data_IF_746050161125
#
_entry.id   IF_746050161125
#
_cell.length_a   1.000
_cell.length_b   1.000
_cell.length_c   1.000
_cell.angle_alpha   90.00
_cell.angle_beta   90.00
_cell.angle_gamma   90.00
#
_symmetry.space_group_name_H-M   'P 1'
#
loop_
_entity.id
_entity.type
_entity.pdbx_description
1 polymer ?
#
# COMPACT_ATOMS: atom_id res chain seq x y z
N UNK A 1 7.50 36.73 -16.39
CA UNK A 1 8.60 35.29 -16.14
C UNK A 1 9.98 35.54 -15.43
N UNK A 2 10.82 36.78 -15.89
CA UNK A 2 11.86 36.52 -15.40
C UNK A 2 11.87 36.31 -13.58
N UNK A 3 11.09 37.62 -13.08
CA UNK A 3 11.08 37.85 -11.43
C UNK A 3 11.54 36.66 -10.59
N UNK A 4 10.76 35.73 -11.21
CA UNK A 4 10.48 34.72 -10.24
C UNK A 4 11.58 33.67 -9.75
N UNK A 5 12.47 33.78 -11.56
CA UNK A 5 13.58 32.81 -11.81
C UNK A 5 15.12 33.51 -11.03
N UNK A 6 14.88 34.87 -11.38
CA UNK A 6 15.76 35.91 -10.56
C UNK A 6 15.64 35.78 -9.08
N UNK A 7 14.49 35.87 -8.43
CA UNK A 7 14.94 35.41 -6.80
C UNK A 7 14.90 34.03 -6.81
N UNK A 8 14.72 33.09 -7.08
CA UNK A 8 15.61 31.83 -6.99
C UNK A 8 16.93 31.90 -6.99
N UNK A 9 17.68 32.15 -8.12
CA UNK A 9 19.05 32.70 -8.65
C UNK A 9 19.94 33.32 -7.08
N UNK A 10 18.64 34.45 -6.65
CA UNK A 10 18.97 35.41 -5.02
C UNK A 10 19.03 33.79 -4.19
N UNK A 11 17.92 33.31 -3.75
CA UNK A 11 18.02 32.16 -2.81
C UNK A 11 18.89 31.05 -2.62
N UNK A 12 19.16 30.44 -4.20
CA UNK A 12 20.43 29.80 -4.51
C UNK A 12 21.73 30.74 -4.00
N UNK A 13 21.77 31.55 -4.26
CA UNK A 13 23.49 32.41 -3.74
C UNK A 13 23.49 32.53 -1.93
N UNK A 14 22.27 32.84 -1.49
CA UNK A 14 22.50 32.88 -0.06
C UNK A 14 22.61 31.53 0.53
N UNK A 15 21.88 30.83 0.02
CA UNK A 15 21.76 29.49 0.46
C UNK A 15 23.20 28.82 0.45
N UNK A 16 24.21 28.94 -0.88
CA UNK A 16 25.15 28.34 -1.25
C UNK A 16 26.53 29.30 -0.43
N UNK A 17 26.22 30.68 0.13
CA UNK A 17 27.25 31.41 0.34
C UNK A 17 26.87 31.27 2.30
N UNK A 18 25.76 30.78 2.58
CA UNK A 18 25.41 30.75 4.17
C UNK A 18 26.78 28.99 4.71
N UNK A 19 26.80 28.05 3.48
CA UNK A 19 27.06 26.83 3.58
C UNK A 19 28.20 26.61 3.43
N UNK A 20 28.89 27.60 2.74
CA UNK A 20 30.44 28.30 2.74
C UNK A 20 30.92 28.45 3.73
N UNK A 21 30.19 29.53 4.58
CA UNK A 21 30.45 30.12 6.30
C UNK A 21 30.47 28.62 6.88
N UNK A 22 30.00 27.91 6.61
CA UNK A 22 29.36 27.05 7.75
C UNK A 22 31.03 25.78 7.71
N UNK A 23 31.11 25.78 6.65
CA UNK A 23 32.07 24.76 6.34
C UNK A 23 33.54 25.27 6.69
N UNK A 24 33.64 26.88 6.63
CA UNK A 24 34.93 26.97 7.07
C UNK A 24 34.95 27.48 8.79
N UNK A 25 33.57 27.28 9.13
CA UNK A 25 33.25 27.65 10.82
C UNK A 25 33.69 26.81 11.59
N UNK A 26 33.90 25.63 11.16
CA UNK A 26 33.45 24.21 11.72
C UNK A 26 31.96 24.14 12.37
N UNK A 27 31.03 24.84 12.53
CA UNK A 27 29.62 24.81 13.19
C UNK A 27 28.63 24.31 12.30
N UNK A 28 28.33 23.07 12.91
CA UNK A 28 26.95 22.77 12.90
C UNK A 28 26.09 23.27 12.92
N UNK A 29 25.37 24.60 12.00
CA UNK A 29 23.98 25.07 12.32
C UNK A 29 23.13 24.56 12.33
N UNK A 30 22.46 24.70 13.16
CA UNK A 30 21.26 23.86 12.78
C UNK A 30 20.09 23.93 11.88
N UNK A 31 19.92 25.38 11.12
CA UNK A 31 18.82 25.21 10.51
C UNK A 31 19.95 25.32 9.28
N UNK A 32 19.60 24.83 7.85
CA UNK A 32 20.12 25.40 6.69
C UNK A 32 19.03 26.73 6.14
N UNK A 33 20.19 27.98 5.59
CA UNK A 33 19.16 28.80 5.43
C UNK A 33 18.08 28.61 4.08
N UNK A 34 18.17 27.19 3.60
CA UNK A 34 17.34 26.78 2.77
C UNK A 34 16.05 26.48 3.77
N UNK A 35 15.65 25.85 4.64
CA UNK A 35 14.89 25.76 5.99
C UNK A 35 14.41 26.60 5.83
N UNK A 36 14.96 28.27 6.47
CA UNK A 36 14.36 29.27 6.87
C UNK A 36 13.33 29.73 5.76
N UNK A 37 13.96 29.41 4.49
CA UNK A 37 13.26 30.30 3.19
C UNK A 37 12.02 29.58 2.81
N UNK A 38 12.40 28.10 2.81
CA UNK A 38 11.03 27.04 2.94
C UNK A 38 9.67 26.99 4.25
N UNK A 39 10.44 27.63 5.04
CA UNK A 39 9.28 27.81 6.26
C UNK A 39 8.42 28.93 5.71
N UNK A 40 9.23 30.04 6.11
CA UNK A 40 8.59 31.51 4.91
C UNK A 40 7.61 30.91 4.11
N UNK A 41 8.01 30.36 3.12
CA UNK A 41 7.18 29.89 1.70
C UNK A 41 5.94 29.10 2.73
N UNK A 42 6.48 28.30 3.30
CA UNK A 42 4.70 27.73 3.78
C UNK A 42 4.04 28.87 4.54
N UNK A 43 4.64 29.73 5.35
CA UNK A 43 3.91 30.59 6.37
C UNK A 43 3.09 31.59 4.84
N UNK A 44 3.68 32.09 4.22
CA UNK A 44 3.12 32.95 2.78
C UNK A 44 2.24 32.11 2.38
N UNK A 45 2.31 31.07 2.07
CA UNK A 45 0.93 30.25 1.04
C UNK A 45 -0.09 30.30 1.83
N UNK A 46 0.02 29.33 3.43
CA UNK A 46 -0.85 29.56 4.42
C UNK A 46 -1.78 30.96 4.43
N UNK A 47 -0.65 32.24 4.64
CA UNK A 47 -1.75 33.42 4.58
C UNK A 47 -2.09 33.76 3.00
N UNK A 48 -1.87 33.44 2.27
CA UNK A 48 -2.17 34.15 0.88
C UNK A 48 -3.67 32.96 0.78
N UNK A 49 -4.32 31.91 1.08
CA UNK A 49 -5.08 30.94 0.95
C UNK A 49 -6.39 31.81 2.33
N UNK A 50 -5.93 31.85 3.04
CA UNK A 50 -6.51 32.69 4.19
C UNK A 50 -7.09 33.95 3.42
N UNK A 51 -6.15 34.60 2.57
CA UNK A 51 -6.76 36.05 1.92
C UNK A 51 -7.65 35.66 0.41
N UNK A 52 -7.93 34.57 0.18
CA UNK A 52 -8.40 33.91 -0.86
C UNK A 52 -7.78 34.06 -2.74
N UNK A 53 -6.56 34.88 -2.46
CA UNK A 53 -5.71 35.37 -3.39
C UNK A 53 -4.34 34.25 -3.70
N UNK A 54 -4.39 32.90 -3.31
CA UNK A 54 -3.89 31.87 -3.61
C UNK A 54 -3.38 31.62 -4.76
N UNK A 55 -1.99 31.41 -5.55
CA UNK A 55 -1.68 30.89 -6.83
C UNK A 55 -0.51 29.70 -6.47
N UNK A 56 -1.09 28.99 -7.15
CA UNK A 56 -0.12 27.71 -6.91
C UNK A 56 1.57 27.75 -7.62
N UNK A 57 1.37 28.23 -8.72
CA UNK A 57 2.06 28.12 -9.99
C UNK A 57 3.46 28.88 -9.57
N UNK A 58 3.76 29.69 -8.97
CA UNK A 58 4.63 30.64 -8.39
C UNK A 58 5.65 29.69 -7.64
N UNK A 59 4.75 29.77 -6.17
CA UNK A 59 5.43 28.88 -5.33
C UNK A 59 5.78 27.35 -5.79
N UNK A 60 5.44 27.05 -6.45
CA UNK A 60 5.64 25.35 -7.41
C UNK A 60 6.88 25.91 -7.96
N UNK A 61 6.98 26.73 -8.92
CA UNK A 61 8.43 26.89 -9.67
C UNK A 61 9.74 27.39 -8.85
N UNK A 62 9.08 28.08 -8.04
CA UNK A 62 10.55 28.69 -6.75
C UNK A 62 11.17 27.32 -6.25
N UNK A 63 10.13 27.03 -5.52
CA UNK A 63 10.56 25.23 -4.99
C UNK A 63 11.26 24.30 -5.92
N UNK A 64 10.78 24.06 -6.90
CA UNK A 64 11.53 23.37 -7.77
C UNK A 64 12.91 23.95 -8.22
N UNK A 65 13.11 25.36 -8.83
CA UNK A 65 13.96 26.08 -9.15
C UNK A 65 14.72 26.16 -8.27
N UNK A 66 15.01 26.29 -6.89
CA UNK A 66 15.68 26.49 -6.00
C UNK A 66 16.48 24.92 -5.67
N UNK A 67 15.59 24.08 -5.50
CA UNK A 67 15.82 22.63 -5.11
C UNK A 67 16.78 22.30 -6.52
N UNK A 68 16.56 22.22 -7.65
CA UNK A 68 17.30 21.87 -8.83
C UNK A 68 18.39 22.45 -8.92
N UNK A 69 18.37 23.94 -8.49
CA UNK A 69 19.66 24.66 -8.85
C UNK A 69 20.72 24.36 -7.68
N UNK A 70 20.21 24.14 -6.49
CA UNK A 70 21.02 23.86 -5.11
C UNK A 70 21.49 22.47 -5.20
N UNK A 71 20.96 21.59 -5.86
CA UNK A 71 20.86 20.36 -5.74
C UNK A 71 22.33 19.53 -6.91
N UNK A 72 21.94 20.99 -8.53
CA UNK A 72 23.15 20.72 -9.43
C UNK A 72 24.38 20.69 -8.74
N UNK A 73 24.85 22.14 -8.09
CA UNK A 73 26.10 22.56 -7.35
C UNK A 73 26.59 21.56 -5.99
N UNK A 74 25.91 20.73 -5.72
CA UNK A 74 26.33 20.07 -4.64
C UNK A 74 27.23 19.34 -4.89
N UNK A 75 28.34 19.75 -3.81
CA UNK A 75 30.08 19.22 -3.64
C UNK A 75 29.94 17.54 -2.86
N UNK A 76 28.99 17.12 -2.08
CA UNK A 76 28.91 16.09 -1.01
C UNK A 76 27.22 15.33 -0.85
N UNK A 77 27.23 14.06 -0.66
CA UNK A 77 25.79 13.46 -0.49
C UNK A 77 25.20 13.86 1.07
N UNK A 78 25.98 14.20 2.12
CA UNK A 78 25.38 14.85 3.06
C UNK A 78 24.48 16.19 2.59
N UNK A 79 24.97 17.32 1.87
CA UNK A 79 24.66 18.33 1.30
C UNK A 79 23.01 18.09 0.69
N UNK A 80 23.37 17.04 -0.49
CA UNK A 80 21.86 16.57 -1.56
C UNK A 80 20.70 16.45 -0.41
N UNK A 81 21.43 15.13 0.47
CA UNK A 81 19.79 14.54 1.80
C UNK A 81 19.55 15.71 2.66
N UNK A 82 20.50 16.74 2.77
CA UNK A 82 20.01 18.00 3.56
C UNK A 82 19.03 18.47 2.81
N UNK A 83 19.08 19.22 1.34
CA UNK A 83 17.90 19.65 0.73
C UNK A 83 17.01 18.95 0.26
N UNK A 84 17.29 17.48 0.37
CA UNK A 84 15.69 16.66 0.04
C UNK A 84 15.24 16.99 1.53
N UNK A 85 15.42 16.47 2.30
CA UNK A 85 14.67 16.77 3.59
C UNK A 85 14.38 17.57 4.18
N UNK A 86 14.79 19.01 3.89
CA UNK A 86 14.25 20.54 3.82
C UNK A 86 13.07 20.50 3.04
N UNK A 87 12.78 19.94 1.79
CA UNK A 87 11.70 19.82 0.71
C UNK A 87 11.17 18.68 1.47
N UNK A 88 11.17 17.86 1.56
CA UNK A 88 10.26 16.88 2.26
C UNK A 88 9.81 17.79 3.35
N UNK A 89 10.36 17.98 4.49
CA UNK A 89 9.85 18.97 5.59
C UNK A 89 8.80 19.76 5.24
N UNK A 90 9.23 20.42 3.92
CA UNK A 90 7.89 21.59 3.57
C UNK A 90 6.83 21.15 2.81
N UNK A 91 7.02 19.91 2.63
CA UNK A 91 5.44 18.97 1.81
C UNK A 91 5.09 18.83 3.07
N UNK A 92 5.67 17.89 3.86
CA UNK A 92 4.91 17.71 5.49
C UNK A 92 4.33 19.10 5.92
N UNK A 93 4.78 19.80 5.88
CA UNK A 93 3.89 21.01 6.70
C UNK A 93 2.41 21.85 5.55
N UNK A 94 2.68 21.62 4.68
CA UNK A 94 2.16 22.00 3.49
C UNK A 94 1.35 20.78 2.88
N UNK A 95 0.93 19.57 3.96
CA UNK A 95 0.09 18.45 3.34
C UNK A 95 -1.07 19.06 2.80
N UNK A 96 -1.77 18.22 2.59
CA UNK A 96 -3.27 17.97 1.65
C UNK A 96 -4.01 18.54 2.54
N UNK A 97 -4.19 17.48 3.87
CA UNK A 97 -5.00 17.71 5.12
C UNK A 97 -5.37 19.16 5.31
N UNK A 98 -4.18 20.04 5.71
CA UNK A 98 -4.03 21.28 6.27
C UNK A 98 -3.99 22.02 4.83
N UNK A 99 -4.06 22.26 3.81
CA UNK A 99 -3.61 23.38 2.73
C UNK A 99 -4.29 22.11 1.32
N UNK A 100 -5.82 22.30 1.41
CA UNK A 100 -6.55 21.79 0.29
C UNK A 100 -6.01 22.60 -1.17
N UNK A 101 -5.93 23.75 -0.77
CA UNK A 101 -5.64 24.88 -2.28
C UNK A 101 -4.56 24.64 -2.52
N UNK A 102 -3.16 24.33 -2.11
CA UNK A 102 -2.32 23.79 -2.77
C UNK A 102 -2.11 22.09 -3.30
N UNK A 103 -2.64 21.40 -3.18
CA UNK A 103 -2.62 19.61 -3.61
C UNK A 103 -2.02 19.93 -4.69
N UNK A 104 -2.36 20.43 -5.79
CA UNK A 104 -1.88 20.10 -7.04
C UNK A 104 -0.35 20.28 -7.41
N UNK A 105 0.02 21.66 -6.70
CA UNK A 105 0.98 22.11 -6.58
C UNK A 105 2.24 21.55 -5.52
N UNK A 106 1.80 21.11 -4.51
CA UNK A 106 2.26 19.93 -3.59
C UNK A 106 2.25 18.36 -3.95
N UNK A 107 1.27 18.19 -4.96
CA UNK A 107 1.30 16.57 -5.42
C UNK A 107 2.45 16.91 -6.60
N UNK A 108 2.83 18.09 -7.31
CA UNK A 108 3.57 17.89 -8.41
C UNK A 108 5.05 18.29 -7.87
N UNK A 109 5.40 18.77 -6.85
CA UNK A 109 6.36 18.56 -6.22
C UNK A 109 7.04 17.35 -5.90
N UNK A 110 6.52 16.44 -4.95
CA UNK A 110 6.18 14.92 -4.54
C UNK A 110 6.33 14.13 -5.61
N UNK A 111 5.78 14.31 -6.95
CA UNK A 111 6.11 13.56 -8.22
C UNK A 111 7.21 13.92 -8.99
N UNK A 112 7.98 14.55 -8.48
CA UNK A 112 8.93 15.72 -9.58
C UNK A 112 9.61 14.51 -10.01
N UNK A 113 10.23 14.36 -11.25
CA UNK A 113 11.41 12.97 -11.24
C UNK A 113 12.77 13.38 -10.71
N UNK A 114 12.90 14.71 -10.48
CA UNK A 114 14.33 14.86 -10.09
C UNK A 114 14.13 14.62 -8.06
N UNK A 115 13.13 15.09 -7.51
CA UNK A 115 13.06 15.08 -6.47
C UNK A 115 12.53 12.73 -5.85
N UNK A 116 11.81 13.27 -7.12
CA UNK A 116 11.49 11.39 -6.44
C UNK A 116 12.90 10.28 -6.68
N UNK A 117 13.62 10.54 -7.73
CA UNK A 117 14.20 9.65 -7.78
C UNK A 117 15.69 10.07 -7.13
N UNK A 118 15.66 11.19 -6.47
CA UNK A 118 16.85 11.65 -5.79
C UNK A 118 16.47 11.59 -4.31
N UNK A 119 15.76 11.68 -4.08
CA UNK A 119 15.14 10.85 -2.45
C UNK A 119 14.92 9.23 -2.42
N UNK A 120 14.58 8.46 -3.19
CA UNK A 120 14.10 6.80 -3.14
C UNK A 120 15.28 6.64 -3.98
N UNK A 121 16.76 7.20 -4.23
CA UNK A 121 17.85 6.46 -4.30
C UNK A 121 19.12 7.03 -3.85
N UNK A 122 18.36 7.80 -2.11
CA UNK A 122 19.81 8.54 -0.96
C UNK A 122 20.59 7.75 -0.98
N UNK A 123 21.70 7.71 -0.68
CA UNK A 123 22.48 6.87 0.27
C UNK A 123 22.12 6.34 1.24
N UNK A 124 21.28 7.18 2.39
CA UNK A 124 20.77 6.30 3.14
C UNK A 124 19.58 5.51 3.29
N UNK A 125 19.71 4.30 3.47
CA UNK A 125 18.36 3.54 3.19
C UNK A 125 17.16 3.88 3.54
N UNK A 126 17.34 4.43 4.90
CA UNK A 126 15.58 4.29 5.61
C UNK A 126 15.08 5.77 5.55
N UNK A 127 16.07 6.63 6.05
CA UNK A 127 15.34 7.99 6.74
C UNK A 127 14.32 8.86 5.15
N UNK A 128 15.27 9.17 4.18
CA UNK A 128 14.52 10.43 3.03
C UNK A 128 13.64 8.92 2.40
N UNK A 129 13.62 7.31 2.32
CA UNK A 129 12.48 6.52 1.59
C UNK A 129 11.67 6.81 2.67
N UNK A 130 11.96 7.09 4.07
CA UNK A 130 10.64 6.61 5.05
C UNK A 130 9.75 8.02 4.74
N UNK A 131 10.24 8.97 4.72
CA UNK A 131 10.12 10.48 4.53
C UNK A 131 9.09 10.60 3.17
N UNK A 132 9.46 9.91 2.12
CA UNK A 132 8.86 9.61 0.92
C UNK A 132 7.66 9.02 1.48
N UNK A 133 7.88 8.27 1.68
CA UNK A 133 6.66 6.85 2.05
C UNK A 133 5.36 7.41 2.91
N UNK A 134 5.98 8.54 3.65
CA UNK A 134 4.67 9.37 4.87
C UNK A 134 4.38 10.29 4.36
N UNK A 135 4.69 11.65 3.01
CA UNK A 135 4.40 11.99 1.76
C UNK A 135 3.33 11.43 1.26
N UNK A 136 3.67 10.38 1.00
CA UNK A 136 2.82 9.61 -0.13
C UNK A 136 1.31 9.10 0.67
N UNK A 137 1.67 8.73 1.63
CA UNK A 137 0.39 8.02 2.96
C UNK A 137 -0.36 9.67 2.82
N UNK A 138 -0.17 10.96 2.98
CA UNK A 138 -0.92 11.77 3.24
C UNK A 138 -1.78 11.98 1.81
N UNK A 139 -0.83 11.79 0.52
CA UNK A 139 -1.89 11.75 -0.64
C UNK A 139 -3.01 10.82 -0.66
N UNK A 140 -2.76 9.63 -0.18
CA UNK A 140 -3.91 8.66 -0.10
C UNK A 140 -4.74 8.87 1.07
N UNK A 141 -4.36 9.25 2.01
CA UNK A 141 -5.34 10.02 3.00
C UNK A 141 -5.88 11.12 3.21
N UNK A 142 -5.80 11.76 1.73
CA UNK A 142 -6.48 13.14 1.51
C UNK A 142 -7.86 12.63 0.31
N UNK A 143 -7.92 11.84 -0.10
CA UNK A 143 -8.64 11.22 -1.34
C UNK A 143 -9.19 10.40 -0.42
N UNK A 144 -9.01 9.46 0.24
CA UNK A 144 -9.72 8.19 0.92
C UNK A 144 -11.27 9.01 1.33
N UNK A 145 -11.36 9.74 2.13
CA UNK A 145 -12.67 10.46 1.96
C UNK A 145 -14.27 11.04 0.86
N UNK A 146 -13.21 11.14 -0.65
CA UNK A 146 -13.83 11.26 -1.09
C UNK A 146 -14.09 10.08 -2.22
N UNK A 147 -13.50 9.30 -2.38
CA UNK A 147 -12.92 7.74 -3.03
C UNK A 147 -14.20 6.77 -2.07
N UNK A 148 -14.27 6.61 -1.12
CA UNK A 148 -15.14 6.32 0.20
C UNK A 148 -16.40 6.36 0.02
N UNK A 149 -16.47 8.18 -0.21
CA UNK A 149 -17.90 8.36 -0.57
C UNK A 149 -18.31 8.63 -2.00
N UNK A 150 -17.75 7.90 -2.94
CA UNK A 150 -18.09 8.43 -4.56
C UNK A 150 -17.89 9.22 -4.55
N UNK A 151 -17.10 10.44 -4.61
CA UNK A 151 -17.76 12.22 -4.45
C UNK A 151 -16.41 12.28 -5.40
N UNK A 152 -16.70 12.35 -6.55
CA UNK A 152 -15.73 12.40 -7.27
C UNK A 152 -16.19 13.69 -8.54
N UNK A 153 -15.23 14.58 -7.86
CA UNK A 153 -15.29 15.92 -9.08
C UNK A 153 -14.55 15.76 -9.80
N UNK A 154 -14.64 16.84 -10.96
CA UNK A 154 -12.78 16.67 -12.10
C UNK A 154 -11.99 16.80 -11.66
N UNK A 155 -11.56 17.45 -10.04
CA UNK A 155 -10.40 18.04 -9.93
C UNK A 155 -9.67 16.38 -8.77
N UNK A 156 -10.57 16.11 -7.74
CA UNK A 156 -10.60 14.66 -7.28
C UNK A 156 -9.77 13.84 -8.24
N UNK A 157 -10.84 13.38 -9.59
CA UNK A 157 -10.33 12.59 -10.70
C UNK A 157 -8.95 12.96 -11.30
N UNK A 158 -8.54 13.77 -11.68
CA UNK A 158 -7.47 14.68 -12.10
C UNK A 158 -6.52 13.94 -11.09
N UNK A 159 -6.54 14.42 -9.57
CA UNK A 159 -5.43 14.15 -8.66
C UNK A 159 -5.17 12.33 -8.79
N UNK A 160 -6.15 11.60 -8.74
CA UNK A 160 -6.44 10.42 -8.64
C UNK A 160 -5.79 9.67 -10.05
N UNK A 161 -6.08 10.36 -11.06
CA UNK A 161 -5.11 10.25 -12.61
C UNK A 161 -3.75 10.59 -12.22
N UNK A 162 -3.31 11.18 -11.31
CA UNK A 162 -2.22 11.54 -11.08
C UNK A 162 -1.13 10.94 -10.31
N UNK A 163 -1.95 10.17 -8.69
CA UNK A 163 -1.41 9.64 -8.56
C UNK A 163 -1.29 7.94 -8.89
N UNK A 164 -2.20 7.08 -9.94
CA UNK A 164 -2.24 6.28 -10.04
C UNK A 164 -1.19 6.49 -11.99
N UNK A 165 -0.58 7.36 -11.90
CA UNK A 165 0.54 7.64 -12.50
C UNK A 165 1.87 7.62 -12.09
N UNK A 166 1.66 8.04 -10.77
CA UNK A 166 3.21 8.02 -10.04
C UNK A 166 3.35 6.87 -9.38
N UNK A 167 2.40 6.05 -9.06
CA UNK A 167 2.13 4.54 -8.61
C UNK A 167 3.30 3.80 -9.84
N UNK A 168 2.28 3.95 -10.95
CA UNK A 168 3.28 3.22 -12.44
C UNK A 168 4.53 3.72 -12.51
N UNK A 169 4.94 4.76 -12.29
CA UNK A 169 6.44 5.50 -12.05
C UNK A 169 7.24 4.64 -11.17
N UNK A 170 6.50 4.58 -9.47
CA UNK A 170 7.06 3.88 -8.68
C UNK A 170 7.39 2.37 -8.84
N UNK A 171 6.04 1.89 -9.80
CA UNK A 171 6.24 0.16 -9.96
C UNK A 171 7.59 0.16 -10.71
N UNK A 172 7.88 0.68 -12.61
CA UNK A 172 8.94 0.69 -13.10
C UNK A 172 9.76 0.90 -12.57
N UNK A 173 10.03 2.36 -11.93
CA UNK A 173 12.06 2.84 -11.45
C UNK A 173 12.16 2.02 -9.96
N UNK A 174 11.45 2.32 -9.15
CA UNK A 174 11.19 1.61 -7.65
C UNK A 174 10.25 1.08 -7.18
N UNK A 175 10.18 -0.67 -7.69
CA UNK A 175 9.13 -1.80 -7.58
C UNK A 175 9.88 -1.78 -5.67
N UNK A 176 11.45 -1.99 -5.92
CA UNK A 176 11.80 -2.53 -3.93
C UNK A 176 11.21 -1.54 -3.11
N UNK A 177 10.45 -0.69 -3.34
CA UNK A 177 10.23 0.85 -2.15
C UNK A 177 8.46 0.61 -2.39
N UNK A 178 8.21 -0.30 -3.11
CA UNK A 178 6.42 -0.63 -3.44
C UNK A 178 6.53 -1.64 -2.53
N UNK A 179 7.51 -2.82 -3.09
CA UNK A 179 7.42 -3.99 -1.98
C UNK A 179 7.93 -4.04 -0.64
N UNK A 180 8.89 -3.10 -0.03
CA UNK A 180 8.83 -3.29 0.98
C UNK A 180 7.66 -2.19 1.89
N UNK A 181 6.91 -1.48 1.36
CA UNK A 181 6.16 -0.63 1.71
C UNK A 181 4.80 -1.23 1.53
N UNK A 182 4.40 -2.31 0.86
CA UNK A 182 3.14 -2.59 0.39
C UNK A 182 1.98 -2.53 1.75
N UNK A 183 2.28 -2.83 2.95
CA UNK A 183 1.96 -3.41 3.89
C UNK A 183 1.24 -2.31 4.11
N UNK A 184 1.41 -0.70 4.24
CA UNK A 184 1.50 0.49 4.81
C UNK A 184 0.78 1.42 4.14
N UNK A 185 0.75 1.15 2.46
CA UNK A 185 0.09 1.67 1.57
C UNK A 185 -1.46 0.93 1.32
N UNK A 186 -1.29 -0.73 1.32
CA UNK A 186 -2.36 -1.20 1.78
C UNK A 186 -3.32 -1.01 2.53
N UNK A 187 -2.72 -0.20 3.76
CA UNK A 187 -3.78 0.18 5.10
C UNK A 187 -4.04 1.54 4.72
N UNK A 188 -3.19 2.41 4.05
CA UNK A 188 -3.78 3.72 3.74
C UNK A 188 -4.47 4.07 2.28
N UNK A 189 -4.68 2.94 1.33
CA UNK A 189 -5.08 2.63 0.26
C UNK A 189 -6.99 2.01 0.56
N UNK A 190 -7.66 2.95 0.18
CA UNK A 190 -8.80 2.41 0.77
C UNK A 190 -9.27 0.87 0.04
N UNK A 191 -10.21 0.00 0.36
CA UNK A 191 -10.29 -1.56 0.03
C UNK A 191 -11.28 -1.01 -1.60
N UNK A 192 -11.74 -0.52 -1.98
CA UNK A 192 -12.66 0.40 -3.21
C UNK A 192 -11.49 0.44 -4.63
N UNK A 193 -10.49 0.54 -3.64
CA UNK A 193 -9.34 1.26 -4.90
C UNK A 193 -8.47 -0.18 -5.06
N UNK A 194 -9.24 -0.78 -5.88
CA UNK A 194 -8.79 -1.99 -6.37
C UNK A 194 -7.22 -1.57 -7.60
N UNK A 195 -7.49 -0.83 -8.09
CA UNK A 195 -6.56 -0.50 -9.29
C UNK A 195 -5.31 -0.40 -8.93
N UNK A 196 -5.08 1.04 -7.60
CA UNK A 196 -4.22 1.55 -6.94
C UNK A 196 -3.61 0.12 -6.06
N UNK A 197 -4.06 -0.56 -5.72
CA UNK A 197 -3.94 -1.56 -4.93
C UNK A 197 -2.97 -2.91 -5.59
N UNK A 198 -3.46 -3.31 -6.56
CA UNK A 198 -2.93 -3.70 -7.09
C UNK A 198 -1.54 -3.67 -7.53
N UNK A 199 -1.27 -1.93 -8.35
CA UNK A 199 -0.50 -1.28 -8.74
C UNK A 199 0.91 -1.47 -8.01
N UNK A 200 0.58 -1.57 -6.44
CA UNK A 200 1.23 -1.63 -5.27
C UNK A 200 1.73 -2.99 -4.90
N UNK A 201 0.92 -4.20 -5.42
CA UNK A 201 0.99 -5.39 -5.06
C UNK A 201 1.79 -6.24 -6.00
N UNK A 202 1.73 -5.86 -7.35
CA UNK A 202 2.27 -5.95 -8.32
C UNK A 202 3.87 -5.67 -8.68
N UNK A 203 4.09 -4.89 -7.27
CA UNK A 203 5.54 -4.69 -7.68
C UNK A 203 6.72 -5.98 -7.28
N UNK A 204 7.53 -6.34 -7.65
CA UNK A 204 8.48 -6.61 -7.44
C UNK A 204 9.92 -6.87 -7.41
N UNK A 205 10.75 -7.62 -6.77
CA UNK A 205 11.89 -7.42 -6.50
C UNK A 205 12.80 -7.44 -8.11
N UNK A 206 13.63 -6.59 -8.46
CA UNK A 206 13.81 -6.51 -10.20
C UNK A 206 15.08 -7.76 -10.15
N UNK A 207 16.12 -8.36 -9.04
CA UNK A 207 16.52 -9.77 -9.16
C UNK A 207 15.27 -10.91 -9.34
N UNK A 208 13.99 -11.19 -9.17
CA UNK A 208 13.09 -12.00 -9.18
C UNK A 208 12.60 -11.71 -11.12
N UNK A 209 12.87 -13.21 -11.38
CA UNK A 209 11.28 -13.44 -12.79
C UNK A 209 11.12 -14.02 -12.93
N UNK A 210 9.53 -13.69 -12.76
CA UNK A 210 8.47 -14.33 -12.68
C UNK A 210 8.22 -15.62 -13.94
N UNK A 211 7.54 -16.64 -13.40
CA UNK A 211 7.18 -17.81 -14.42
C UNK A 211 6.09 -17.29 -14.14
N UNK A 212 5.59 -17.94 -15.90
CA UNK A 212 4.54 -17.74 -16.22
C UNK A 212 3.33 -18.31 -15.62
N UNK A 213 2.60 -16.84 -15.00
CA UNK A 213 1.07 -17.67 -14.12
C UNK A 213 -0.08 -18.48 -14.65
N UNK A 214 0.72 -18.29 -16.46
CA UNK A 214 -0.55 -19.16 -16.86
C UNK A 214 -0.19 -20.30 -17.44
N UNK A 215 1.51 -20.45 -16.95
CA UNK A 215 1.72 -22.13 -17.34
C UNK A 215 0.69 -23.03 -16.62
N UNK A 216 0.09 -24.27 -17.08
CA UNK A 216 -0.33 -25.43 -16.61
C UNK A 216 0.56 -26.36 -15.12
N UNK A 217 1.59 -26.49 -16.03
CA UNK A 217 2.41 -27.34 -14.98
C UNK A 217 3.07 -26.45 -14.06
N UNK A 218 2.93 -25.06 -13.55
CA UNK A 218 3.70 -24.50 -12.81
C UNK A 218 3.26 -24.84 -11.51
N UNK A 219 4.22 -25.30 -10.59
CA UNK A 219 4.18 -25.50 -9.38
C UNK A 219 4.41 -24.70 -7.92
N UNK A 220 4.00 -23.61 -7.19
CA UNK A 220 4.16 -22.87 -6.77
C UNK A 220 5.67 -23.09 -5.77
N UNK A 221 5.32 -24.35 -5.19
CA UNK A 221 6.05 -25.08 -4.40
C UNK A 221 7.61 -25.34 -4.73
N UNK A 222 7.35 -25.54 -6.04
CA UNK A 222 8.92 -26.26 -6.47
C UNK A 222 9.49 -24.50 -6.99
N UNK A 223 9.29 -23.26 -7.07
CA UNK A 223 9.78 -22.00 -7.38
C UNK A 223 10.89 -22.42 -6.29
N UNK A 224 12.66 -21.51 -7.15
CA UNK A 224 13.51 -21.22 -6.70
C UNK A 224 13.21 -20.16 -5.83
N UNK A 225 13.79 -20.45 -4.61
CA UNK A 225 13.37 -19.15 -3.58
C UNK A 225 11.87 -18.66 -3.31
N UNK A 226 10.65 -19.85 -3.24
CA UNK A 226 9.68 -19.18 -3.01
C UNK A 226 9.57 -19.44 -1.42
N UNK A 227 10.66 -20.50 -0.50
CA UNK A 227 10.35 -20.21 0.89
C UNK A 227 11.14 -18.92 2.00
N UNK A 228 12.00 -18.01 0.96
CA UNK A 228 12.14 -16.68 1.78
C UNK A 228 11.23 -16.37 1.82
N UNK A 229 11.35 -15.48 2.92
CA UNK A 229 10.39 -14.10 3.66
C UNK A 229 10.73 -12.83 2.97
N UNK A 230 9.36 -12.37 2.12
CA UNK A 230 9.51 -10.90 1.54
C UNK A 230 10.01 -9.43 2.47
N UNK A 231 11.14 -8.81 2.25
CA UNK A 231 11.09 -7.65 3.54
C UNK A 231 10.04 -6.81 3.31
N UNK A 232 10.14 -6.44 4.55
CA UNK A 232 8.32 -5.74 5.08
C UNK A 232 9.24 -4.48 5.98
N UNK A 233 8.80 -3.30 5.54
CA UNK A 233 10.00 -2.22 6.48
C UNK A 233 8.83 -1.28 7.63
N UNK A 234 7.85 -1.38 7.91
CA UNK A 234 7.17 -1.08 8.90
C UNK A 234 7.06 -2.46 9.61
N UNK A 235 7.16 -2.11 11.11
CA UNK A 235 6.69 -3.04 12.15
C UNK A 235 5.42 -3.48 12.35
N UNK A 236 4.97 -4.31 11.44
CA UNK A 236 3.37 -5.03 12.03
C UNK A 236 3.46 -5.68 12.99
N UNK A 237 4.50 -5.65 14.33
CA UNK A 237 3.91 -6.68 15.48
C UNK A 237 3.93 -5.63 16.42
N UNK A 238 4.09 -4.02 16.43
CA UNK A 238 3.26 -3.15 17.21
C UNK A 238 1.77 -3.12 17.30
N UNK A 239 1.40 -3.04 15.89
CA UNK A 239 -0.21 -3.29 15.54
C UNK A 239 -0.54 -4.52 16.86
N UNK A 240 -0.23 -5.85 16.44
CA UNK A 240 -0.89 -6.61 17.69
C UNK A 240 -0.49 -6.44 18.87
N UNK A 241 0.41 -6.19 19.51
CA UNK A 241 1.26 -5.42 20.61
C UNK A 241 -0.03 -4.40 21.27
N UNK A 242 -0.24 -3.60 20.18
CA UNK A 242 -1.61 -2.54 21.00
C UNK A 242 -3.05 -3.53 21.51
N UNK A 243 -2.78 -4.86 21.10
CA UNK A 243 -3.82 -5.36 22.20
C UNK A 243 -3.26 -6.38 22.81
N UNK A 244 -3.46 -5.81 24.28
CA UNK A 244 -2.89 -7.05 25.78
C UNK A 244 -3.14 -8.50 25.41
N UNK A 245 -2.39 -9.22 25.43
CA UNK A 245 -2.04 -10.60 25.26
C UNK A 245 -2.19 -10.93 23.76
N UNK A 246 -3.26 -10.53 22.42
CA UNK A 246 -3.42 -11.07 21.49
C UNK A 246 -2.41 -12.19 20.65
N UNK A 247 -1.00 -11.87 20.64
CA UNK A 247 -0.30 -12.40 20.49
C UNK A 247 -0.16 -13.63 21.17
N UNK A 248 0.11 -13.81 22.30
CA UNK A 248 -0.18 -14.73 23.30
C UNK A 248 -1.23 -15.44 23.00
N UNK A 249 -2.01 -15.62 22.89
CA UNK A 249 -3.59 -16.06 22.72
C UNK A 249 -3.29 -16.88 21.14
N UNK A 250 -3.05 -16.16 19.97
CA UNK A 250 -2.62 -16.80 18.75
C UNK A 250 -2.04 -18.02 19.29
N UNK A 251 -0.87 -17.49 19.86
CA UNK A 251 0.68 -18.56 19.98
C UNK A 251 0.18 -20.02 20.82
N UNK A 252 -0.85 -19.64 21.56
CA UNK A 252 -1.85 -20.46 22.49
C UNK A 252 -2.75 -21.61 21.82
N UNK A 253 -3.80 -20.63 20.98
CA UNK A 253 -4.59 -21.33 19.55
C UNK A 253 -3.68 -22.70 19.08
N UNK A 254 -2.56 -21.86 18.65
CA UNK A 254 -1.57 -22.62 17.31
C UNK A 254 -0.85 -23.90 18.53
N UNK A 255 -0.80 -23.95 19.71
CA UNK A 255 -0.01 -24.49 20.53
C UNK A 255 -0.87 -25.51 21.38
N UNK A 256 -2.30 -25.61 21.05
CA UNK A 256 -3.28 -26.91 21.27
C UNK A 256 -2.89 -28.00 20.77
N UNK A 257 -3.30 -29.75 20.90
CA UNK A 257 -3.87 -30.64 20.27
C UNK A 257 -5.03 -30.58 19.64
N UNK A 258 -5.90 -30.31 19.90
CA UNK A 258 -7.36 -30.35 19.16
C UNK A 258 -7.48 -28.55 18.94
N UNK A 259 -8.98 -28.91 18.22
CA UNK A 259 -9.49 -26.93 17.99
C UNK A 259 -10.70 -27.12 18.67
N UNK A 260 -11.01 -28.17 19.59
CA UNK A 260 -12.83 -27.76 20.27
C UNK A 260 -12.99 -26.93 20.58
N UNK A 261 -11.77 -25.89 21.80
CA UNK A 261 -11.99 -24.62 22.01
C UNK A 261 -12.17 -23.99 21.14
N UNK A 262 -11.47 -23.46 19.76
CA UNK A 262 -11.23 -22.72 19.24
C UNK A 262 -11.78 -21.28 18.45
N UNK A 263 -13.16 -22.49 18.57
CA UNK A 263 -14.34 -21.60 18.23
C UNK A 263 -14.89 -20.39 19.22
N UNK A 264 -14.84 -21.06 20.27
CA UNK A 264 -15.32 -19.50 21.55
C UNK A 264 -13.77 -18.76 21.71
N UNK A 265 -12.52 -18.89 21.57
CA UNK A 265 -11.51 -18.16 21.45
C UNK A 265 -11.37 -17.21 20.31
N UNK A 266 -11.84 -17.68 19.47
CA UNK A 266 -11.62 -16.99 17.82
C UNK A 266 -12.79 -16.35 17.99
N UNK A 267 -14.33 -16.43 18.22
CA UNK A 267 -15.29 -15.19 18.44
C UNK A 267 -15.16 -14.35 19.52
N UNK A 268 -13.85 -14.65 20.65
CA UNK A 268 -13.45 -13.86 21.21
C UNK A 268 -12.13 -12.30 20.66
N UNK A 269 -11.17 -13.79 19.87
CA UNK A 269 -10.53 -12.56 18.79
C UNK A 269 -11.29 -11.99 17.88
N UNK A 270 -12.34 -12.41 17.57
CA UNK A 270 -13.35 -11.42 15.82
C UNK A 270 -13.70 -10.48 16.92
N UNK A 271 -14.40 -10.54 17.98
CA UNK A 271 -14.85 -9.39 18.73
C UNK A 271 -13.74 -8.49 19.35
N UNK A 272 -12.44 -8.79 19.33
CA UNK A 272 -11.44 -7.54 19.46
C UNK A 272 -10.66 -6.99 17.91
N UNK A 273 -11.29 -7.66 16.80
CA UNK A 273 -10.89 -7.13 15.84
C UNK A 273 -12.24 -5.54 15.22
N UNK A 274 -12.98 -5.62 16.40
CA UNK A 274 -13.99 -4.49 15.64
C UNK A 274 -14.02 -3.17 16.57
N UNK A 275 -13.53 -2.34 15.52
CA UNK A 275 -13.22 -0.99 15.97
C UNK A 275 -13.92 -0.66 17.37
N UNK A 276 -13.34 0.28 18.42
CA UNK A 276 -13.88 0.89 19.31
C UNK A 276 -14.70 2.06 19.34
N UNK A 277 -16.25 2.28 20.05
CA UNK A 277 -16.96 3.20 19.78
C UNK A 277 -16.39 4.87 19.42
N UNK A 278 -14.94 5.01 20.01
CA UNK A 278 -14.52 6.15 20.09
C UNK A 278 -13.92 6.22 19.05
N UNK A 279 -13.18 5.49 18.41
CA UNK A 279 -12.52 5.32 17.49
C UNK A 279 -12.96 5.31 16.01
N UNK A 280 -14.61 5.13 16.36
CA UNK A 280 -15.11 5.27 15.06
C UNK A 280 -15.31 6.98 14.57
N UNK A 281 -14.90 7.78 15.22
CA UNK A 281 -15.05 8.95 14.48
C UNK A 281 -13.84 9.47 13.58
N UNK A 282 -12.82 8.47 13.60
CA UNK A 282 -11.79 8.99 12.51
C UNK A 282 -12.45 9.02 11.16
N UNK A 283 -12.03 9.97 10.46
CA UNK A 283 -12.37 9.65 8.79
C UNK A 283 -12.19 8.47 8.37
N UNK A 284 -11.03 7.74 8.70
CA UNK A 284 -11.00 6.50 7.97
C UNK A 284 -11.85 5.54 7.59
N UNK A 285 -13.00 5.84 8.27
CA UNK A 285 -13.90 4.71 8.34
C UNK A 285 -15.20 5.23 7.95
N UNK A 286 -15.47 6.38 7.11
CA UNK A 286 -16.66 6.73 6.94
C UNK A 286 -16.75 6.04 4.87
N UNK A 287 -18.01 5.74 4.83
CA UNK A 287 -18.03 5.40 3.65
C UNK A 287 -19.25 6.43 3.03
N UNK A 288 -20.55 6.45 1.39
CA UNK A 288 -21.32 6.66 1.64
C UNK A 288 -22.44 6.38 2.27
N UNK A 289 -23.76 6.99 2.60
CA UNK A 289 -24.72 6.71 3.16
C UNK A 289 -24.54 6.10 4.95
N UNK A 290 -23.33 6.59 5.19
CA UNK A 290 -22.99 6.72 7.16
C UNK A 290 -22.61 5.11 7.32
N UNK A 291 -22.18 4.07 6.68
CA UNK A 291 -21.67 3.05 6.77
C UNK A 291 -20.08 3.17 7.47
N UNK A 292 -19.47 2.75 8.69
CA UNK A 292 -18.52 3.01 9.04
C UNK A 292 -18.14 1.91 9.02
N UNK A 293 -16.80 1.64 8.77
CA UNK A 293 -16.09 0.53 8.50
C UNK A 293 -15.86 0.08 10.05
N UNK A 294 -16.02 -1.15 10.92
CA UNK A 294 -16.59 -1.64 12.29
C UNK A 294 -15.19 -2.23 12.50
N UNK A 295 -14.51 -2.68 11.70
CA UNK A 295 -12.81 -3.58 11.87
C UNK A 295 -11.78 -2.29 11.52
N UNK A 296 -10.71 -2.88 12.97
CA UNK A 296 -9.54 -2.38 12.52
C UNK A 296 -8.85 -3.17 11.51
N UNK A 297 -8.77 -2.57 10.68
CA UNK A 297 -7.64 -3.43 8.82
C UNK A 297 -6.67 -3.38 9.42
N UNK A 298 -5.44 -2.40 10.33
CA UNK A 298 -4.06 -2.71 10.58
C UNK A 298 -3.79 -3.85 11.07
N UNK A 299 -5.32 -4.22 12.25
CA UNK A 299 -4.66 -5.48 13.07
C UNK A 299 -5.23 -6.82 12.70
N UNK A 300 -6.25 -6.52 11.64
CA UNK A 300 -6.53 -8.07 10.85
C UNK A 300 -5.30 -8.28 9.93
N UNK A 301 -4.86 -7.26 9.19
CA UNK A 301 -3.87 -6.93 8.29
C UNK A 301 -2.29 -7.75 8.83
N UNK A 302 -1.87 -7.21 10.34
CA UNK A 302 -1.15 -7.46 10.84
C UNK A 302 -1.07 -9.25 11.71
N UNK A 303 -1.96 -9.84 11.86
CA UNK A 303 -2.40 -10.58 12.30
C UNK A 303 -1.93 -12.05 11.08
N UNK A 304 -2.60 -11.56 9.87
CA UNK A 304 -2.31 -12.47 8.73
C UNK A 304 -1.08 -12.21 8.62
N UNK A 305 0.52 -11.34 8.51
CA UNK A 305 1.36 -11.42 8.69
C UNK A 305 2.27 -12.18 9.32
N UNK A 306 1.95 -11.92 10.84
CA UNK A 306 2.44 -13.10 11.84
C UNK A 306 1.94 -14.17 11.64
N UNK A 307 0.91 -14.80 10.91
CA UNK A 307 1.01 -16.19 10.40
C UNK A 307 1.71 -16.76 9.57
N UNK A 308 2.09 -15.68 8.76
CA UNK A 308 2.59 -16.04 7.39
C UNK A 308 4.41 -16.28 7.60
N UNK A 309 4.87 -15.71 9.21
CA UNK A 309 6.26 -15.40 9.57
C UNK A 309 6.63 -16.90 9.86
N UNK A 310 7.97 -17.61 9.38
CA UNK A 310 8.70 -18.50 10.00
C UNK A 310 8.22 -19.73 9.07
N UNK A 311 6.78 -19.81 8.64
CA UNK A 311 6.11 -20.88 7.50
C UNK A 311 7.17 -21.98 6.86
N UNK A 312 8.46 -21.52 6.16
CA UNK A 312 9.19 -22.65 6.16
C UNK A 312 9.71 -23.34 6.98
N UNK A 313 9.81 -22.97 8.51
CA UNK A 313 10.41 -23.93 9.01
C UNK A 313 9.47 -24.92 9.92
N UNK A 314 8.41 -24.56 9.58
CA UNK A 314 6.87 -25.18 10.19
C UNK A 314 6.77 -27.14 9.43
N UNK A 315 6.29 -27.98 10.42
CA UNK A 315 5.78 -29.20 9.89
C UNK A 315 4.88 -28.65 9.15
N UNK A 316 4.00 -29.39 7.81
CA UNK A 316 3.13 -29.52 7.53
C UNK A 316 1.52 -29.77 8.44
N UNK A 317 1.86 -30.02 9.37
CA UNK A 317 0.75 -30.36 10.66
C UNK A 317 0.66 -29.00 10.96
N UNK A 318 1.71 -28.49 11.44
CA UNK A 318 1.81 -26.66 11.73
C UNK A 318 1.18 -25.68 11.00
N UNK A 319 1.30 -26.26 10.14
CA UNK A 319 1.01 -25.23 8.37
C UNK A 319 -0.52 -25.45 8.63
N UNK A 320 -1.06 -26.80 8.60
CA UNK A 320 -2.14 -27.07 8.21
C UNK A 320 -3.18 -26.27 10.03
N UNK A 321 -2.50 -26.24 10.81
CA UNK A 321 -3.41 -25.52 12.14
C UNK A 321 -3.19 -24.45 11.68
N UNK A 322 -2.36 -23.61 10.93
CA UNK A 322 -2.70 -22.25 10.72
C UNK A 322 -3.53 -21.99 9.89
N UNK A 323 -3.76 -22.73 8.88
CA UNK A 323 -4.86 -22.59 8.19
C UNK A 323 -6.03 -23.06 9.08
N UNK A 324 -6.38 -23.63 9.44
CA UNK A 324 -7.68 -23.96 10.32
C UNK A 324 -7.93 -23.29 11.28
N UNK A 325 -6.82 -22.11 11.98
CA UNK A 325 -7.08 -20.96 12.34
C UNK A 325 -7.54 -19.94 11.74
N UNK A 326 -7.26 -19.77 10.75
CA UNK A 326 -7.74 -18.90 9.67
C UNK A 326 -9.09 -19.04 9.43
N UNK A 327 -9.44 -20.32 9.01
CA UNK A 327 -10.50 -21.31 9.02
C UNK A 327 -11.72 -20.29 9.86
N UNK A 328 -11.49 -20.94 11.62
CA UNK A 328 -12.39 -20.79 12.73
C UNK A 328 -12.42 -19.31 12.33
N UNK A 329 -11.39 -18.12 12.31
CA UNK A 329 -11.60 -16.91 12.44
C UNK A 329 -12.49 -16.78 11.66
N UNK A 330 -12.78 -16.65 9.88
CA UNK A 330 -13.44 -16.84 9.05
C UNK A 330 -14.74 -17.10 9.28
N UNK A 331 -15.09 -18.41 9.89
CA UNK A 331 -16.22 -18.49 10.57
C UNK A 331 -16.30 -17.75 11.90
N UNK A 332 -16.03 -17.09 12.58
CA UNK A 332 -16.33 -16.66 13.97
C UNK A 332 -16.96 -14.69 13.10
N UNK A 333 -16.43 -14.53 12.17
CA UNK A 333 -16.44 -13.21 11.43
C UNK A 333 -18.10 -12.93 10.79
N UNK A 334 -18.69 -11.73 11.05
CA UNK A 334 -19.80 -11.63 9.98
C UNK A 334 -19.26 -11.39 8.14
N UNK A 335 -19.79 -10.94 7.59
CA UNK A 335 -19.92 -10.33 5.88
C UNK A 335 -18.49 -9.20 6.38
N UNK A 336 -18.65 -8.33 6.74
CA UNK A 336 -17.67 -7.40 6.76
C UNK A 336 -16.49 -8.01 7.18
N UNK A 337 -16.49 -8.57 8.27
CA UNK A 337 -14.59 -8.79 8.60
C UNK A 337 -14.36 -10.04 7.95
N UNK A 338 -15.35 -10.83 7.07
CA UNK A 338 -14.73 -11.97 6.24
C UNK A 338 -14.28 -11.37 5.32
N UNK A 339 -14.80 -10.48 4.51
CA UNK A 339 -14.39 -9.69 3.50
C UNK A 339 -12.74 -8.87 3.83
N UNK A 340 -12.74 -8.28 4.69
CA UNK A 340 -11.60 -7.48 5.39
C UNK A 340 -10.45 -8.89 5.58
N UNK A 341 -10.86 -9.83 6.01
CA UNK A 341 -10.43 -10.85 6.04
C UNK A 341 -9.31 -11.33 5.01
N UNK A 342 -10.23 -11.59 4.35
CA UNK A 342 -10.17 -12.51 2.68
C UNK A 342 -8.79 -11.28 1.73
N UNK A 343 -9.26 -10.19 1.94
CA UNK A 343 -8.51 -9.19 0.96
C UNK A 343 -7.39 -9.15 1.70
N UNK A 344 -7.13 -9.10 3.26
CA UNK A 344 -5.67 -9.35 3.83
C UNK A 344 -4.95 -10.62 3.39
N UNK A 345 -5.44 -11.34 3.23
CA UNK A 345 -4.94 -13.00 2.90
C UNK A 345 -4.45 -12.33 1.26
N UNK A 346 -5.21 -11.85 0.68
CA UNK A 346 -5.19 -11.33 -1.50
C UNK A 346 -4.19 -10.51 -1.08
N UNK A 347 -3.63 -9.79 -0.24
CA UNK A 347 -2.40 -8.27 -0.21
C UNK A 347 -1.36 -9.26 0.14
N UNK A 348 -1.11 -10.23 0.24
CA UNK A 348 -0.02 -11.31 0.14
C UNK A 348 0.45 -11.78 -0.83
N UNK A 349 -0.90 -12.26 -1.53
CA UNK A 349 -0.83 -12.83 -3.28
C UNK A 349 0.20 -12.07 -4.27
N UNK A 350 0.84 -12.10 -3.53
CA UNK A 350 2.29 -11.23 -4.85
C UNK A 350 3.73 -11.90 -5.18
N UNK A 351 4.64 -11.17 -5.28
CA UNK A 351 5.56 -12.51 -6.37
C UNK A 351 5.49 -13.51 -5.51
N UNK A 352 6.99 -14.34 -6.23
CA UNK A 352 7.54 -15.89 -5.43
C UNK A 352 8.25 -15.49 -4.20
N UNK A 353 7.59 -15.53 -3.14
CA UNK A 353 7.81 -15.84 -1.51
C UNK A 353 6.91 -16.18 -0.73
N UNK A 354 7.61 -16.73 0.42
CA UNK A 354 7.10 -17.56 1.55
C UNK A 354 5.67 -17.22 2.11
N UNK A 355 5.36 -15.42 2.24
CA UNK A 355 4.31 -15.12 2.45
C UNK A 355 3.00 -15.30 1.19
N UNK A 356 3.18 -15.53 -0.15
CA UNK A 356 2.70 -15.59 -1.03
C UNK A 356 2.22 -16.72 -1.32
N UNK A 357 3.13 -18.17 -0.72
CA UNK A 357 2.86 -19.17 -0.80
C UNK A 357 2.04 -19.92 0.28
N UNK A 358 2.33 -19.61 1.66
CA UNK A 358 1.20 -19.48 2.21
C UNK A 358 -0.02 -18.95 2.33
N UNK A 359 -0.13 -17.87 1.80
CA UNK A 359 -1.93 -17.38 1.59
C UNK A 359 -2.19 -17.88 0.30
N UNK A 360 -1.88 -18.27 -0.86
CA UNK A 360 -2.00 -19.22 -1.96
C UNK A 360 -2.09 -20.52 -1.41
N UNK A 361 -1.98 -21.44 -0.32
CA UNK A 361 -2.26 -22.49 0.33
C UNK A 361 -3.64 -23.00 1.00
N UNK A 362 -3.31 -20.78 1.78
CA UNK A 362 -4.69 -21.00 3.00
C UNK A 362 -5.81 -20.76 1.93
N UNK A 363 -5.94 -19.02 1.25
CA UNK A 363 -6.59 -19.24 0.17
C UNK A 363 -7.88 -20.78 -0.39
N UNK A 364 -6.49 -21.35 -0.50
CA UNK A 364 -6.96 -22.99 -1.87
C UNK A 364 -7.42 -23.70 -0.12
N UNK A 365 -6.86 -24.06 0.59
CA UNK A 365 -7.71 -24.89 1.82
C UNK A 365 -9.06 -24.04 2.18
N UNK A 366 -9.36 -22.98 2.41
CA UNK A 366 -10.46 -22.34 2.79
C UNK A 366 -11.59 -22.47 1.58
N UNK A 367 -11.35 -22.38 0.55
CA UNK A 367 -12.07 -22.83 -0.90
C UNK A 367 -12.59 -24.14 -0.53
N UNK A 368 -11.20 -25.06 -0.61
CA UNK A 368 -12.13 -26.53 -0.34
C UNK A 368 -12.52 -27.06 0.97
N UNK A 369 -12.32 -26.64 2.41
CA UNK A 369 -13.01 -26.80 3.34
C UNK A 369 -14.26 -26.20 3.63
N UNK A 370 -14.52 -24.95 3.20
CA UNK A 370 -15.50 -24.33 3.61
C UNK A 370 -16.98 -24.09 2.60
N UNK A 371 -18.14 -24.31 3.28
CA UNK A 371 -19.42 -24.34 2.67
C UNK A 371 -19.48 -23.23 1.87
N UNK A 372 -20.75 -23.59 0.71
CA UNK A 372 -20.86 -22.54 -0.60
C UNK A 372 -20.85 -20.97 -0.62
N UNK A 373 -21.51 -20.69 0.55
CA UNK A 373 -21.36 -18.83 1.13
C UNK A 373 -19.81 -18.69 1.14
N UNK A 374 -19.13 -19.35 1.80
CA UNK A 374 -17.77 -18.78 2.01
C UNK A 374 -17.04 -18.97 1.07
N UNK A 375 -16.82 -19.90 -0.01
CA UNK A 375 -16.32 -20.20 -1.63
C UNK A 375 -17.27 -18.65 -2.33
N UNK A 376 -17.76 -18.19 -2.33
CA UNK A 376 -18.66 -17.59 -2.95
C UNK A 376 -17.62 -15.97 -2.45
N UNK A 377 -17.68 -15.89 -1.28
CA UNK A 377 -16.51 -14.53 -0.84
C UNK A 377 -15.32 -14.57 -1.02
N UNK A 378 -14.50 -15.62 -1.09
CA UNK A 378 -13.35 -16.25 -1.71
C UNK A 378 -13.56 -15.52 -3.23
N UNK A 379 -14.12 -16.07 -4.01
CA UNK A 379 -14.26 -15.64 -5.15
C UNK A 379 -14.31 -14.49 -5.76
N UNK A 380 -15.13 -13.73 -5.44
CA UNK A 380 -15.70 -12.38 -4.96
C UNK A 380 -14.60 -11.44 -5.06
N UNK A 381 -13.67 -11.64 -3.79
CA UNK A 381 -12.32 -11.08 -3.32
C UNK A 381 -11.73 -11.42 -4.89
N UNK A 382 -11.45 -12.28 -4.90
CA UNK A 382 -10.14 -12.69 -6.23
C UNK A 382 -10.55 -11.90 -7.35
N UNK A 383 -12.02 -11.97 -8.29
CA UNK A 383 -12.39 -11.72 -8.95
C UNK A 383 -12.11 -10.23 -9.18
N UNK A 384 -13.02 -9.44 -8.19
CA UNK A 384 -12.77 -8.04 -8.02
C UNK A 384 -11.20 -7.76 -8.19
N UNK A 385 -10.58 -8.00 -7.82
CA UNK A 385 -8.94 -7.61 -8.12
C UNK A 385 -8.41 -8.18 -9.67
N UNK A 386 -9.55 -9.17 -10.47
CA UNK A 386 -8.99 -9.81 -11.47
C UNK A 386 -9.38 -9.08 -12.70
N UNK A 387 -10.69 -8.57 -12.15
CA UNK A 387 -11.70 -7.65 -12.97
C UNK A 387 -10.80 -6.07 -14.03
N UNK A 388 -10.14 -5.90 -12.81
CA UNK A 388 -9.25 -4.00 -13.33
C UNK A 388 -8.14 -5.01 -14.06
N UNK A 389 -7.92 -3.24 -14.69
CA UNK A 389 -7.02 -2.77 -15.78
C UNK A 389 -5.65 -3.08 -15.11
N UNK A 390 -4.72 -4.36 -15.87
CA UNK A 390 -3.51 -4.32 -15.66
C UNK A 390 -2.56 -3.39 -14.94
N UNK A 391 -1.67 -3.36 -14.21
CA UNK A 391 -1.43 -4.97 -13.72
C UNK A 391 -1.99 -5.25 -12.51
N UNK A 392 -1.43 -6.96 -12.23
CA UNK A 392 -2.25 -7.92 -11.36
C UNK A 392 -0.90 -8.40 -10.82
N UNK A 393 -1.57 -8.73 -9.15
CA UNK A 393 -0.01 -9.39 -8.43
C UNK A 393 0.24 -11.07 -9.18
N UNK A 394 1.27 -11.23 -9.35
CA UNK A 394 1.56 -12.63 -9.74
C UNK A 394 0.89 -14.09 -9.10
N UNK A 395 0.89 -13.82 -7.69
CA UNK A 395 0.32 -14.51 -7.00
C UNK A 395 -1.01 -15.12 -6.69
N UNK A 396 -1.43 -13.77 -6.46
CA UNK A 396 -3.14 -13.61 -7.21
C UNK A 396 -3.44 -14.57 -8.60
N UNK A 397 -2.97 -14.52 -9.61
CA UNK A 397 -3.38 -14.85 -10.48
C UNK A 397 -2.81 -16.39 -10.42
N UNK A 398 -1.52 -16.75 -9.83
CA UNK A 398 -1.50 -18.61 -9.68
C UNK A 398 -2.18 -18.87 -9.08
N UNK A 399 -3.08 -18.47 -7.81
CA UNK A 399 -3.80 -18.84 -7.04
C UNK A 399 -4.44 -19.34 -7.70
N UNK A 400 -5.55 -17.90 -8.41
CA UNK A 400 -6.79 -18.02 -9.30
C UNK A 400 -6.71 -19.17 -10.50
N UNK A 401 -5.98 -19.22 -11.35
CA UNK A 401 -5.70 -20.81 -11.88
C UNK A 401 -5.35 -21.80 -11.44
N UNK A 402 -4.90 -21.73 -10.71
CA UNK A 402 -4.83 -23.32 -9.40
C UNK A 402 -6.41 -23.48 -8.99
N UNK A 403 -7.05 -22.31 -8.49
CA UNK A 403 -7.93 -22.93 -8.38
C UNK A 403 -9.21 -23.32 -9.74
N UNK A 404 -9.20 -22.82 -10.90
CA UNK A 404 -9.65 -23.04 -11.84
C UNK A 404 -9.79 -24.26 -12.44
N UNK A 405 -8.02 -24.33 -12.85
CA UNK A 405 -8.09 -25.77 -13.64
C UNK A 405 -7.44 -26.50 -12.58
N UNK A 406 -7.34 -26.82 -11.37
CA UNK A 406 -7.33 -28.63 -10.77
C UNK A 406 -8.55 -29.00 -10.14
N UNK A 407 -8.73 -29.92 -10.84
CA UNK A 407 -10.16 -30.89 -10.83
C UNK A 407 -11.06 -30.85 -9.31
N UNK A 408 -10.03 -31.26 -8.34
CA UNK A 408 -10.96 -30.96 -7.06
C UNK A 408 -11.36 -29.97 -6.38
N UNK A 409 -11.04 -29.16 -6.87
CA UNK A 409 -11.96 -27.58 -6.49
C UNK A 409 -13.19 -27.65 -7.25
N UNK A 410 -13.81 -28.18 -7.90
CA UNK A 410 -14.70 -28.36 -8.75
C UNK A 410 -15.25 -27.02 -9.28
N UNK A 411 -14.75 -26.41 -10.04
CA UNK A 411 -14.79 -24.62 -10.05
C UNK A 411 -16.01 -24.51 -11.16
N UNK A 412 -16.32 -25.18 -12.56
CA UNK A 412 -16.96 -25.24 -13.28
C UNK A 412 -18.56 -25.39 -12.81
N UNK A 413 -18.60 -26.87 -11.61
CA UNK A 413 -19.90 -26.92 -11.06
C UNK A 413 -20.41 -26.28 -10.18
N UNK A 414 -19.32 -25.10 -9.54
CA UNK A 414 -19.91 -24.05 -8.83
C UNK A 414 -20.17 -22.65 -9.05
N UNK A 415 -19.54 -22.49 -10.16
CA UNK A 415 -20.03 -21.13 -10.92
C UNK A 415 -21.18 -21.56 -11.97
N UNK A 416 -22.41 -21.50 -11.81
CA UNK A 416 -22.99 -21.91 -12.93
C UNK A 416 -23.13 -20.52 -13.80
N UNK A 417 -22.60 -20.84 -15.13
CA UNK A 417 -21.84 -20.28 -16.12
C UNK A 417 -23.51 -20.16 -17.37
N UNK A 418 -24.64 -20.32 -16.59
CA UNK A 418 -25.93 -19.81 -17.31
C UNK A 418 -26.01 -18.75 -16.51
N UNK A 419 -26.08 -18.65 -15.13
CA UNK A 419 -26.75 -17.53 -14.08
C UNK A 419 -25.54 -16.04 -14.15
N UNK A 420 -24.32 -16.79 -14.56
CA UNK A 420 -23.34 -15.74 -14.61
C UNK A 420 -24.07 -14.40 -15.79
N UNK A 421 -23.45 -13.37 -15.45
CA UNK A 421 -23.83 -12.22 -16.41
C UNK A 421 -22.92 -12.08 -17.61
N UNK A 422 -23.39 -12.20 -18.49
CA UNK A 422 -23.08 -12.14 -20.12
C UNK A 422 -21.65 -11.23 -20.26
N UNK A 423 -21.70 -10.28 -19.84
CA UNK A 423 -20.32 -9.92 -19.52
C UNK A 423 -18.98 -10.43 -18.62
N UNK A 424 -19.29 -11.30 -17.93
CA UNK A 424 -18.58 -12.18 -17.61
C UNK A 424 -18.36 -13.44 -17.67
N UNK A 425 -18.89 -14.25 -19.12
CA UNK A 425 -18.87 -15.20 -19.65
C UNK A 425 -19.19 -14.94 -20.74
N UNK A 426 -18.61 -15.53 -21.85
CA UNK A 426 -18.65 -15.75 -23.44
C UNK A 426 -18.63 -17.20 -23.57
N UNK A 427 -19.86 -17.85 -24.76
CA UNK A 427 -20.50 -19.01 -24.29
C UNK A 427 -18.93 -20.00 -25.56
N UNK A 428 -17.88 -19.72 -25.83
CA UNK A 428 -17.06 -20.80 -26.90
C UNK A 428 -16.01 -20.73 -25.73
N UNK A 429 -15.52 -20.07 -24.74
CA UNK A 429 -13.85 -20.72 -24.20
C UNK A 429 -14.18 -20.60 -22.52
N UNK A 430 -15.37 -20.45 -21.54
CA UNK A 430 -15.79 -20.55 -20.73
C UNK A 430 -15.16 -20.10 -19.78
N UNK A 431 -14.75 -18.46 -19.38
CA UNK A 431 -14.63 -17.40 -18.47
C UNK A 431 -14.06 -16.52 -19.70
N UNK A 432 -14.47 -15.33 -19.36
CA UNK A 432 -14.35 -13.68 -19.89
C UNK A 432 -12.85 -13.38 -19.44
N UNK A 433 -12.63 -14.11 -18.64
CA UNK A 433 -11.27 -13.97 -17.97
C UNK A 433 -10.22 -14.09 -18.92
N UNK A 434 -10.25 -15.09 -19.27
CA UNK A 434 -8.84 -15.40 -20.33
C UNK A 434 -8.69 -14.61 -21.38
N UNK A 435 -9.53 -13.60 -22.10
CA UNK A 435 -9.57 -12.52 -22.89
C UNK A 435 -8.93 -11.52 -22.50
N UNK A 436 -9.37 -10.73 -20.95
CA UNK A 436 -8.85 -9.47 -20.23
C UNK A 436 -6.76 -10.08 -19.78
N UNK A 437 -6.64 -11.07 -19.86
CA UNK A 437 -5.41 -11.87 -20.25
C UNK A 437 -4.24 -11.68 -21.27
N UNK A 438 -5.01 -11.21 -22.14
CA UNK A 438 -4.39 -11.15 -23.36
C UNK A 438 -4.49 -10.19 -24.71
N UNK A 439 -4.36 -9.02 -23.75
CA UNK A 439 -3.61 -7.68 -24.89
C UNK A 439 -2.35 -7.28 -23.74
#
# INVERSE_FOLDING_TARGET
>A
MNTCDEFALLIVALVKYHDHDLQNANSRAPFSSLDVFLNALSEDITARVRQGSFHQKPYVRLVLRVMEDVLLHSSGQEWQQRVLGSVASFLNRCKPQNLPEFVFGWFHILSHRTFMSKILSSTDPHYLPTRFRDLLMECFRFLDPFLSTSEINDSIALLFKGILRTLLVLLHDFPNFLCENHFVFCQNIPISCIQMRNLVLSAFPKDIVLPDAFDPNLKMDQIPKIHLEPKIAQDYLMCLEAVPALQEIIDYCLSLETTDTWQEMCLELAALFVSSPNQMSNVKNSCKEGFVIQYELDLVGAMVLYLCQQTAQLSPRLLQRRYLFVQTILLSLDAEGRYHLLNSLCNNLRFPNSHSLFCSECVLFLFWNCEEQYKEEILRVLLERLVVHRPHPWGLLVTFMQLIQHPKYQFLPFVDMNACDPEIVEPETGVTLFFVFDV
#
